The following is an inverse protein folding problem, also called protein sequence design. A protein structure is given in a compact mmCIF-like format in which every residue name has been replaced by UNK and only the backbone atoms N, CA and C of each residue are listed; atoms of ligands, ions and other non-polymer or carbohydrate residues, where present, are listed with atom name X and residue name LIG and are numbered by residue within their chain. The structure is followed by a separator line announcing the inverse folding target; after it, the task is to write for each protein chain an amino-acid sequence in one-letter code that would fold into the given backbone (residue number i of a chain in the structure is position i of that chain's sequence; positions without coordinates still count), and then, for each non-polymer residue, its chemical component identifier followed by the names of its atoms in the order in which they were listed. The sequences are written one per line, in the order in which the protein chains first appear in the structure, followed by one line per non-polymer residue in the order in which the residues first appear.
data_IF_196492902067
#
_entry.id   IF_196492902067
#
_cell.length_a   1.000
_cell.length_b   1.000
_cell.length_c   1.000
_cell.angle_alpha   90.00
_cell.angle_beta   90.00
_cell.angle_gamma   90.00
#
_symmetry.space_group_name_H-M   'P 1'
#
loop_
_entity.id
_entity.type
_entity.pdbx_description
1 polymer ?
#
# COMPACT_ATOMS: atom_id res chain seq x y z
N UNK A 1 -29.51 46.30 -17.75
CA UNK A 1 -28.64 45.53 -17.99
C UNK A 1 -29.63 44.71 -18.83
N UNK A 2 -29.21 44.05 -19.91
CA UNK A 2 -28.89 43.50 -21.26
C UNK A 2 -29.19 41.94 -20.88
N UNK A 3 -30.66 41.70 -21.28
CA UNK A 3 -31.17 40.51 -21.11
C UNK A 3 -30.53 39.25 -21.95
N UNK A 4 -29.69 39.61 -22.50
CA UNK A 4 -28.46 38.45 -23.42
C UNK A 4 -27.50 39.03 -22.52
N UNK A 5 -26.91 39.77 -22.08
CA UNK A 5 -25.60 39.35 -20.68
C UNK A 5 -26.02 38.49 -19.85
N UNK A 6 -27.07 38.70 -19.36
CA UNK A 6 -27.52 37.76 -18.47
C UNK A 6 -27.74 36.48 -18.94
N UNK A 7 -28.39 36.50 -19.92
CA UNK A 7 -28.73 34.64 -20.40
C UNK A 7 -27.26 34.18 -20.72
N UNK A 8 -25.88 34.82 -21.03
CA UNK A 8 -24.68 34.13 -21.36
C UNK A 8 -23.70 33.92 -20.00
N UNK A 9 -23.86 34.56 -18.98
CA UNK A 9 -23.63 34.54 -17.60
C UNK A 9 -24.19 33.10 -16.96
N UNK A 10 -25.67 32.94 -17.18
CA UNK A 10 -25.99 32.01 -16.60
C UNK A 10 -25.84 30.20 -17.64
N UNK A 11 -25.63 30.66 -19.24
CA UNK A 11 -25.43 29.56 -19.47
C UNK A 11 -24.02 29.15 -19.01
N UNK A 12 -22.77 30.24 -18.65
CA UNK A 12 -21.41 29.75 -18.66
C UNK A 12 -21.32 29.16 -16.45
N UNK A 13 -22.29 29.63 -16.04
CA UNK A 13 -22.37 29.46 -14.47
C UNK A 13 -22.65 27.90 -14.66
N UNK A 14 -23.81 27.53 -15.28
CA UNK A 14 -24.46 26.49 -15.52
C UNK A 14 -23.78 25.38 -16.23
N UNK A 15 -23.05 25.48 -17.16
CA UNK A 15 -21.48 24.73 -17.67
C UNK A 15 -21.08 24.39 -16.79
N UNK A 16 -20.18 25.63 -15.78
CA UNK A 16 -19.27 25.28 -14.92
C UNK A 16 -19.68 24.45 -13.53
N UNK A 17 -20.95 24.58 -13.44
CA UNK A 17 -21.91 23.58 -12.41
C UNK A 17 -21.29 22.21 -13.06
N UNK A 18 -21.59 22.04 -14.15
CA UNK A 18 -22.17 20.60 -14.82
C UNK A 18 -20.05 20.20 -14.61
N UNK A 19 -19.25 20.84 -15.34
CA UNK A 19 -18.02 20.24 -15.16
C UNK A 19 -17.64 20.32 -13.82
N UNK A 20 -17.76 20.96 -12.75
CA UNK A 20 -17.30 20.71 -11.30
C UNK A 20 -18.15 19.14 -10.71
N UNK A 21 -19.69 19.16 -11.11
CA UNK A 21 -20.75 17.71 -10.58
C UNK A 21 -19.62 16.65 -11.53
N UNK A 22 -19.34 17.03 -12.88
CA UNK A 22 -18.83 15.67 -13.30
C UNK A 22 -17.58 15.46 -13.02
N UNK A 23 -16.56 16.34 -12.94
CA UNK A 23 -15.30 16.07 -12.49
C UNK A 23 -15.42 15.45 -10.44
N UNK A 24 -16.01 16.07 -9.78
CA UNK A 24 -16.46 15.26 -8.53
C UNK A 24 -16.93 13.86 -8.54
N UNK A 25 -17.95 13.19 -9.33
CA UNK A 25 -18.33 12.10 -9.74
C UNK A 25 -16.56 11.10 -10.01
N UNK A 26 -16.28 12.01 -11.26
CA UNK A 26 -15.62 10.87 -11.83
C UNK A 26 -13.97 10.91 -11.09
N UNK A 27 -13.86 12.18 -10.50
CA UNK A 27 -12.09 12.01 -9.89
C UNK A 27 -12.21 10.53 -9.10
N UNK A 28 -13.44 9.86 -7.92
CA UNK A 28 -12.85 9.01 -7.21
C UNK A 28 -12.61 7.69 -7.82
N UNK A 29 -13.34 7.72 -9.17
CA UNK A 29 -13.02 6.59 -10.03
C UNK A 29 -11.91 6.49 -10.91
N UNK A 30 -11.46 7.43 -11.35
CA UNK A 30 -9.64 7.53 -11.32
C UNK A 30 -8.73 6.41 -11.12
N UNK A 31 -8.72 6.36 -9.65
CA UNK A 31 -7.81 5.43 -9.13
C UNK A 31 -7.94 3.72 -9.25
N UNK A 32 -9.30 3.26 -9.41
CA UNK A 32 -10.07 2.63 -9.52
C UNK A 32 -9.96 1.96 -11.11
N UNK A 33 -10.07 2.90 -11.95
CA UNK A 33 -10.37 2.39 -13.12
C UNK A 33 -8.34 2.26 -13.79
N UNK A 34 -7.53 3.21 -13.16
CA UNK A 34 -5.78 2.78 -13.42
C UNK A 34 -5.52 1.59 -12.83
N UNK A 35 -5.91 1.07 -11.61
CA UNK A 35 -5.58 -0.21 -11.13
C UNK A 35 -6.30 -1.04 -12.00
N UNK A 36 -7.75 -1.11 -12.48
CA UNK A 36 -8.08 -2.30 -13.25
C UNK A 36 -6.92 -2.23 -15.13
N UNK A 37 -7.12 -0.23 -15.32
CA UNK A 37 -5.62 -1.07 -16.56
C UNK A 37 -4.32 -1.35 -16.64
N UNK A 38 -4.12 -1.07 -15.19
CA UNK A 38 -2.68 -1.79 -15.04
C UNK A 38 -2.60 -2.87 -14.66
N UNK A 39 -3.56 -3.64 -14.02
CA UNK A 39 -3.86 -5.15 -13.76
C UNK A 39 -4.54 -5.47 -15.11
N UNK A 40 -4.89 -5.33 -16.14
CA UNK A 40 -5.61 -5.68 -17.54
C UNK A 40 -4.21 -6.83 -17.95
N UNK A 41 -4.70 -8.06 -18.20
CA UNK A 41 -4.28 -9.14 -19.28
C UNK A 41 -3.15 -9.84 -16.84
N UNK A 42 -3.40 -9.55 -16.07
CA UNK A 42 -2.55 -10.23 -15.23
C UNK A 42 -1.01 -9.81 -14.99
N UNK A 43 -0.26 -9.06 -16.20
CA UNK A 43 1.24 -9.02 -16.25
C UNK A 43 1.68 -8.58 -15.10
N UNK A 44 1.58 -7.71 -14.73
CA UNK A 44 2.17 -7.22 -13.40
C UNK A 44 2.06 -7.56 -12.22
N UNK A 45 0.74 -8.21 -12.04
CA UNK A 45 0.94 -9.24 -10.80
C UNK A 45 1.63 -9.97 -11.09
N UNK A 46 1.65 -10.68 -12.09
CA UNK A 46 2.38 -12.56 -12.84
C UNK A 46 4.26 -12.06 -12.27
N UNK A 47 4.14 -10.93 -12.66
CA UNK A 47 5.68 -10.57 -12.79
C UNK A 47 5.96 -9.98 -11.36
N UNK A 48 5.90 -9.66 -10.44
CA UNK A 48 5.83 -9.51 -9.18
C UNK A 48 5.57 -10.68 -7.96
N UNK A 49 4.62 -11.99 -8.86
CA UNK A 49 4.68 -13.31 -8.09
C UNK A 49 5.95 -13.96 -8.27
N UNK A 50 6.34 -13.41 -9.82
CA UNK A 50 7.47 -14.66 -10.08
C UNK A 50 8.93 -13.48 -9.21
N UNK A 51 8.12 -12.60 -8.80
CA UNK A 51 10.03 -12.12 -7.52
C UNK A 51 9.52 -13.04 -6.63
N UNK A 52 8.94 -13.59 -6.21
CA UNK A 52 8.56 -13.79 -4.84
C UNK A 52 9.07 -15.56 -5.23
N UNK A 53 9.17 -16.40 -6.71
CA UNK A 53 10.29 -17.47 -6.89
C UNK A 53 10.79 -17.18 -7.70
N UNK A 54 11.88 -16.48 -7.62
CA UNK A 54 13.15 -17.17 -7.96
C UNK A 54 13.05 -18.21 -8.82
N UNK A 55 13.66 -18.85 -9.64
CA UNK A 55 14.06 -19.91 -10.29
C UNK A 55 15.09 -20.54 -9.67
N UNK A 56 15.20 -21.59 -9.24
CA UNK A 56 16.45 -21.97 -8.50
C UNK A 56 17.92 -22.62 -9.52
N UNK A 57 17.47 -22.33 -10.37
CA UNK A 57 18.52 -22.40 -11.34
C UNK A 57 19.20 -20.81 -12.45
N UNK A 58 19.07 -20.06 -11.72
CA UNK A 58 20.07 -18.91 -11.70
C UNK A 58 21.32 -19.37 -11.84
N UNK A 59 22.26 -19.32 -12.03
CA UNK A 59 23.30 -20.20 -12.66
C UNK A 59 24.45 -18.83 -11.50
N UNK A 60 24.66 -19.09 -10.65
CA UNK A 60 25.04 -17.23 -10.20
C UNK A 60 26.01 -16.46 -10.99
N UNK A 61 25.16 -15.59 -11.65
CA UNK A 61 25.35 -14.06 -12.14
C UNK A 61 26.55 -14.01 -11.43
N UNK A 62 27.75 -13.89 -11.60
CA UNK A 62 28.81 -13.08 -10.62
C UNK A 62 29.15 -12.11 -9.84
N UNK A 63 27.63 -11.41 -10.28
CA UNK A 63 27.53 -9.99 -9.58
C UNK A 63 26.83 -10.32 -8.20
N UNK A 64 26.55 -9.77 -7.01
CA UNK A 64 26.03 -10.15 -6.17
C UNK A 64 24.76 -8.85 -6.05
N UNK A 65 23.86 -9.68 -6.82
CA UNK A 65 22.61 -8.16 -6.99
C UNK A 65 22.13 -7.81 -5.44
N UNK A 66 22.66 -6.47 -5.20
CA UNK A 66 22.28 -5.95 -3.73
C UNK A 66 20.44 -5.71 -3.33
N UNK A 67 19.84 -5.88 -2.92
CA UNK A 67 18.46 -6.07 -3.19
C UNK A 67 18.46 -4.95 -1.52
N UNK A 68 17.85 -4.03 -2.04
CA UNK A 68 17.62 -2.92 -0.63
C UNK A 68 16.35 -3.51 -0.03
N UNK A 69 16.18 -3.12 1.07
CA UNK A 69 14.96 -3.63 1.90
C UNK A 69 13.27 -2.87 1.22
N UNK A 70 13.08 -4.32 1.09
CA UNK A 70 11.77 -3.48 0.13
C UNK A 70 10.18 -4.65 0.04
N UNK A 71 9.94 -4.44 0.28
CA UNK A 71 8.03 -5.10 0.09
C UNK A 71 7.17 -5.01 -1.28
N UNK A 72 6.87 -6.46 -1.70
CA UNK A 72 6.27 -6.54 -2.60
C UNK A 72 5.04 -6.97 -2.49
N UNK A 73 4.09 -6.86 -3.14
CA UNK A 73 2.96 -7.21 -2.91
C UNK A 73 1.30 -7.02 -4.06
N UNK A 74 2.11 -8.47 -4.73
CA UNK A 74 1.33 -8.84 -6.05
C UNK A 74 0.14 -8.01 -6.34
N UNK A 75 -0.84 -8.43 -5.41
CA UNK A 75 -2.38 -8.45 -5.34
C UNK A 75 -2.69 -6.59 -5.56
N UNK A 76 -1.62 -5.61 -4.99
CA UNK A 76 -2.05 -4.20 -4.92
C UNK A 76 -1.25 -3.64 -5.93
N UNK A 77 -0.28 -4.57 -7.03
CA UNK A 77 0.39 -4.13 -7.34
C UNK A 77 2.19 -3.34 -6.66
N UNK A 78 2.27 -3.76 -5.93
CA UNK A 78 3.38 -2.99 -4.55
C UNK A 78 4.40 -3.79 -4.93
N UNK A 79 5.69 -2.71 -5.62
CA UNK A 79 7.00 -3.08 -4.92
C UNK A 79 7.90 -1.62 -4.72
N UNK A 80 7.85 -1.84 -3.11
CA UNK A 80 8.35 -0.40 -2.71
C UNK A 80 9.31 -0.59 -1.88
N UNK A 81 10.40 0.73 -1.23
CA UNK A 81 11.42 0.59 -0.40
C UNK A 81 10.84 0.47 0.40
N UNK A 82 11.04 0.12 1.52
CA UNK A 82 10.92 0.13 3.50
C UNK A 82 11.89 0.96 3.34
N UNK A 83 11.31 2.57 4.48
CA UNK A 83 12.02 3.11 5.06
C UNK A 83 12.37 3.39 6.65
N UNK A 84 13.36 3.66 7.32
CA UNK A 84 13.39 3.35 8.31
C UNK A 84 13.65 4.56 9.37
N UNK A 85 13.76 4.61 10.58
CA UNK A 85 13.36 5.86 11.01
C UNK A 85 12.79 6.11 12.18
N UNK A 86 13.48 6.70 13.41
CA UNK A 86 12.19 7.08 14.75
C UNK A 86 10.95 8.03 14.92
N UNK A 87 10.32 7.32 15.38
CA UNK A 87 8.81 8.31 16.14
C UNK A 87 9.10 9.40 15.59
N UNK A 88 9.69 10.13 15.86
CA UNK A 88 9.65 12.06 16.05
C UNK A 88 9.90 12.44 14.11
N UNK A 89 10.25 11.47 13.64
CA UNK A 89 10.12 11.71 11.88
C UNK A 89 9.18 11.12 11.04
N UNK A 90 8.42 10.54 12.09
CA UNK A 90 6.52 10.06 11.21
C UNK A 90 6.12 9.96 9.79
N UNK A 91 5.90 11.95 10.03
CA UNK A 91 5.05 12.23 8.85
C UNK A 91 6.51 12.70 7.44
N UNK A 92 7.49 12.93 7.94
CA UNK A 92 8.80 12.69 6.62
C UNK A 92 8.74 11.22 6.24
N UNK A 93 8.94 10.24 6.90
CA UNK A 93 9.06 8.69 6.49
C UNK A 93 7.63 8.38 5.74
N UNK A 94 6.72 8.70 6.50
CA UNK A 94 5.16 8.27 5.79
C UNK A 94 4.99 9.04 4.08
N UNK A 95 5.38 9.92 4.19
CA UNK A 95 5.40 10.56 2.77
C UNK A 95 6.31 10.38 1.70
N UNK A 96 7.19 9.11 2.52
CA UNK A 96 8.25 8.68 1.39
C UNK A 96 7.90 7.22 0.89
N UNK A 97 7.07 6.70 1.93
CA UNK A 97 6.35 5.22 1.08
C UNK A 97 6.23 4.27 2.41
N UNK A 98 6.89 3.11 2.69
CA UNK A 98 6.15 2.23 3.33
C UNK A 98 7.14 2.48 4.51
N UNK A 99 6.94 2.64 5.89
CA UNK A 99 7.77 2.69 6.93
C UNK A 99 7.59 1.30 7.83
N UNK A 100 8.80 1.20 8.10
CA UNK A 100 8.72 -0.34 9.03
C UNK A 100 9.03 0.66 10.69
N UNK A 101 8.19 0.10 11.40
CA UNK A 101 7.72 0.48 12.85
C UNK A 101 8.99 -0.01 13.74
N UNK A 102 9.73 1.56 14.22
CA UNK A 102 11.10 1.05 14.73
C UNK A 102 11.37 0.28 16.05
N UNK A 103 9.68 -0.01 16.69
CA UNK A 103 9.67 -0.71 17.96
C UNK A 103 8.94 -1.98 17.63
N UNK A 104 9.03 -2.41 16.51
CA UNK A 104 8.81 -3.89 15.66
C UNK A 104 10.19 -4.58 15.43
N UNK A 105 9.70 -5.95 15.73
CA UNK A 105 10.59 -6.97 14.76
C UNK A 105 11.14 -6.82 13.40
N UNK A 106 12.31 -7.22 12.92
CA UNK A 106 12.84 -7.31 11.74
C UNK A 106 12.55 -9.00 11.08
N UNK A 107 12.37 -9.27 9.63
CA UNK A 107 12.22 -10.80 9.55
C UNK A 107 13.25 -11.56 9.57
N UNK A 108 14.47 -11.27 10.14
CA UNK A 108 15.61 -11.81 10.30
C UNK A 108 15.86 -12.39 11.83
N UNK A 109 15.31 -11.65 12.67
CA UNK A 109 14.83 -11.74 13.87
C UNK A 109 13.40 -12.77 14.40
N UNK A 110 12.51 -12.72 13.66
CA UNK A 110 11.15 -13.51 13.72
C UNK A 110 10.60 -12.16 14.86
N UNK A 111 9.10 -12.95 14.97
CA UNK A 111 8.29 -12.32 16.07
C UNK A 111 7.54 -10.72 14.77
N UNK A 112 7.00 -10.01 15.35
CA UNK A 112 6.00 -9.37 14.05
C UNK A 112 6.59 -8.26 13.58
N UNK A 113 7.30 -7.77 12.07
CA UNK A 113 7.57 -7.21 11.48
C UNK A 113 6.48 -6.09 11.22
N UNK A 114 6.65 -5.25 11.61
CA UNK A 114 4.97 -4.37 11.30
C UNK A 114 5.89 -3.48 10.07
N UNK A 115 4.66 -3.22 9.15
CA UNK A 115 4.78 -2.11 8.33
C UNK A 115 3.59 -1.42 8.16
N UNK A 116 3.81 0.37 7.66
CA UNK A 116 2.69 1.08 7.76
C UNK A 116 3.04 1.97 6.71
N UNK A 117 2.09 2.59 6.18
CA UNK A 117 2.24 3.17 5.25
C UNK A 117 0.48 4.63 5.03
N UNK A 118 0.50 5.78 4.24
CA UNK A 118 -0.72 6.09 3.80
C UNK A 118 -1.59 5.15 3.13
N UNK A 119 -2.79 5.34 3.50
CA UNK A 119 -3.64 5.59 2.02
C UNK A 119 -4.34 6.75 1.62
N UNK A 120 -4.72 7.36 2.04
CA UNK A 120 -5.24 8.93 1.20
C UNK A 120 -4.28 10.16 2.65
N UNK A 121 -3.86 11.19 1.13
CA UNK A 121 -4.07 12.28 2.60
C UNK A 121 -4.05 13.33 1.26
N UNK A 122 -4.21 14.25 2.08
CA UNK A 122 -4.91 16.06 0.96
C UNK A 122 -3.87 16.22 -0.14
N UNK A 123 -2.37 15.95 -0.03
CA UNK A 123 -1.42 15.67 -0.81
C UNK A 123 -1.15 14.86 -1.45
N UNK A 124 -1.30 13.96 -1.25
CA UNK A 124 -1.06 12.92 -1.65
C UNK A 124 -2.39 11.92 -1.71
N UNK A 125 -3.17 12.04 -2.53
CA UNK A 125 -4.56 11.57 -2.73
C UNK A 125 -4.49 9.79 -3.22
N UNK A 126 -3.29 8.95 -3.44
CA UNK A 126 -2.99 7.98 -3.51
C UNK A 126 -1.97 7.26 -3.19
N UNK A 127 -1.62 7.47 -1.22
CA UNK A 127 -1.00 6.93 -0.57
C UNK A 127 -0.46 5.38 -1.16
N UNK A 128 0.96 4.80 -0.78
CA UNK A 128 1.34 3.84 -1.17
C UNK A 128 0.57 2.70 -0.63
N UNK A 129 -0.13 2.89 0.28
CA UNK A 129 -0.95 1.85 0.73
C UNK A 129 -2.62 1.95 0.34
N UNK A 130 -2.64 2.58 -0.83
CA UNK A 130 -4.21 3.26 -1.16
C UNK A 130 -5.18 1.95 -1.52
N UNK A 131 -4.49 0.88 -2.15
CA UNK A 131 -4.94 -0.78 -2.56
C UNK A 131 -4.99 -1.61 -1.38
N UNK A 132 -4.15 -2.02 0.00
CA UNK A 132 -4.55 -2.21 0.54
C UNK A 132 -5.96 -2.84 0.72
N UNK A 133 -6.57 -2.73 0.77
CA UNK A 133 -8.06 -3.28 0.62
C UNK A 133 -8.10 -4.59 -0.61
N UNK A 134 -7.34 -4.69 -1.74
CA UNK A 134 -7.30 -5.63 -2.65
C UNK A 134 -6.54 -6.81 -2.44
N UNK A 135 -5.86 -6.85 -1.01
CA UNK A 135 -5.08 -8.23 -0.20
C UNK A 135 -6.18 -8.62 -0.36
N UNK A 136 -6.12 -10.82 -0.39
CA UNK A 136 -7.39 -11.28 0.48
C UNK A 136 -6.17 -12.21 1.12
N UNK A 137 -6.85 -13.07 1.58
CA UNK A 137 -6.50 -14.07 2.36
C UNK A 137 -6.16 -15.17 1.74
N UNK A 138 -4.81 -15.52 1.98
CA UNK A 138 -3.96 -16.68 1.08
C UNK A 138 -3.16 -15.98 0.12
N UNK A 139 -3.18 -14.51 -0.05
CA UNK A 139 -2.41 -13.88 -0.65
C UNK A 139 -1.18 -13.55 0.02
N UNK A 140 0.23 -14.26 -0.81
CA UNK A 140 1.44 -13.71 -0.70
C UNK A 140 2.26 -12.73 -1.03
N UNK A 141 3.27 -12.25 0.38
CA UNK A 141 3.53 -11.06 0.35
C UNK A 141 5.22 -11.30 0.72
N UNK A 142 6.34 -10.40 -0.54
CA UNK A 142 7.23 -11.20 -0.08
C UNK A 142 8.06 -9.61 0.61
N UNK A 143 9.14 -9.94 1.63
CA UNK A 143 9.62 -8.88 1.91
C UNK A 143 11.80 -9.12 1.77
N UNK A 144 12.27 -7.93 0.84
CA UNK A 144 13.59 -8.16 0.56
C UNK A 144 14.03 -7.32 2.33
N UNK A 145 15.00 -8.27 3.19
CA UNK A 145 15.59 -7.36 4.55
C UNK A 145 16.89 -8.03 4.28
N UNK A 146 17.67 -7.21 4.47
CA UNK A 146 19.26 -7.20 4.50
C UNK A 146 20.08 -8.83 3.31
N UNK A 147 19.03 -8.25 1.82
CA UNK A 147 19.50 -9.14 0.57
C UNK A 147 19.32 -10.93 1.30
N UNK A 148 18.36 -11.13 1.97
CA UNK A 148 17.09 -12.28 1.93
C UNK A 148 15.42 -11.80 1.29
N UNK A 149 15.18 -12.61 0.78
CA UNK A 149 13.45 -12.77 0.81
C UNK A 149 13.01 -13.46 1.71
N UNK A 150 12.08 -13.05 2.59
CA UNK A 150 11.38 -13.46 3.09
C UNK A 150 9.49 -13.42 2.81
N UNK A 151 8.93 -14.74 2.16
CA UNK A 151 7.30 -14.36 1.98
C UNK A 151 6.44 -14.92 3.13
N UNK A 152 5.60 -14.01 2.99
CA UNK A 152 4.47 -13.76 3.85
C UNK A 152 3.45 -14.70 3.17
N UNK A 153 1.71 -15.56 4.13
CA UNK A 153 1.10 -15.73 3.55
C UNK A 153 0.14 -14.79 4.41
N UNK A 154 -0.84 -14.38 3.48
CA UNK A 154 -2.28 -13.88 4.49
C UNK A 154 -2.92 -14.30 4.88
N UNK A 155 -2.86 -14.65 6.88
CA UNK A 155 -3.96 -15.31 7.80
C UNK A 155 -5.05 -14.58 7.88
N UNK A 156 -4.76 -13.36 8.10
CA UNK A 156 -6.16 -12.52 9.04
C UNK A 156 -6.18 -11.10 8.11
N UNK A 157 -7.13 -10.58 8.23
CA UNK A 157 -7.20 -9.38 7.89
C UNK A 157 -8.78 -8.63 8.49
N UNK A 158 -8.15 -7.49 8.94
CA UNK A 158 -9.45 -7.01 9.90
C UNK A 158 -9.40 -5.28 9.83
N UNK A 159 -10.59 -4.90 10.71
CA UNK A 159 -10.48 -3.78 10.40
C UNK A 159 -10.52 -3.16 12.00
N UNK A 160 -9.82 -2.60 12.77
CA UNK A 160 -9.96 -2.26 13.97
C UNK A 160 -9.62 -0.79 14.46
N UNK A 161 -9.95 -0.33 15.70
CA UNK A 161 -9.87 0.90 16.34
C UNK A 161 -8.23 1.40 16.52
N UNK A 162 -7.77 2.50 16.27
CA UNK A 162 -6.63 2.61 16.46
C UNK A 162 -6.28 3.04 17.68
N UNK A 163 -6.78 2.92 18.96
CA UNK A 163 -6.46 2.09 20.15
C UNK A 163 -5.75 1.27 20.42
N UNK A 164 -6.21 0.36 19.37
CA UNK A 164 -5.66 -1.03 19.39
C UNK A 164 -4.52 -1.36 19.23
N UNK A 165 -3.30 -0.73 19.59
CA UNK A 165 -1.76 -0.56 19.86
C UNK A 165 -1.20 -2.33 20.02
N UNK A 166 -2.05 -3.13 20.24
CA UNK A 166 -1.33 -4.78 20.37
C UNK A 166 -1.03 -4.99 18.99
N UNK A 167 -1.43 -4.94 17.80
CA UNK A 167 -1.54 -5.39 16.95
C UNK A 167 -0.03 -5.04 16.27
N UNK A 168 0.83 -3.62 17.26
CA UNK A 168 2.23 -3.40 17.10
C UNK A 168 2.44 -4.18 17.56
N UNK A 169 2.47 -4.86 18.50
CA UNK A 169 3.23 -5.60 19.67
C UNK A 169 4.38 -7.33 19.11
N UNK A 170 4.87 -7.73 19.80
CA UNK A 170 5.99 -8.57 19.89
C UNK A 170 4.87 -9.59 19.72
N UNK A 171 4.92 -10.82 19.15
CA UNK A 171 4.40 -12.21 19.15
C UNK A 171 5.71 -13.37 19.05
N UNK A 172 4.54 -14.55 19.66
CA UNK A 172 5.40 -15.80 20.07
C UNK A 172 6.42 -16.93 18.48
N UNK A 173 5.76 -16.30 17.09
CA UNK A 173 5.79 -16.23 15.93
C UNK A 173 6.20 -15.48 14.69
N UNK A 174 6.39 -16.00 13.87
CA UNK A 174 7.66 -14.28 13.00
C UNK A 174 6.26 -14.52 11.96
N UNK A 175 5.71 -12.82 12.24
CA UNK A 175 4.59 -12.68 11.43
C UNK A 175 4.78 -11.00 10.62
N UNK A 176 4.64 -10.71 9.57
CA UNK A 176 4.39 -9.67 9.15
C UNK A 176 2.79 -8.76 9.16
N UNK A 177 3.05 -7.57 9.91
CA UNK A 177 1.44 -7.03 9.81
C UNK A 177 1.65 -5.96 9.26
N UNK A 178 0.92 -5.50 8.47
CA UNK A 178 0.80 -4.27 7.45
C UNK A 178 -0.76 -3.65 7.98
N UNK A 179 -0.39 -2.33 8.08
CA UNK A 179 -1.25 -1.92 8.37
C UNK A 179 -1.59 -0.04 7.39
N UNK A 180 -2.83 0.08 7.46
CA UNK A 180 -3.48 1.28 6.95
C UNK A 180 -4.38 2.38 7.25
N UNK A 181 -4.81 3.63 7.12
CA UNK A 181 -5.88 4.00 7.58
C UNK A 181 -7.04 4.04 6.94
N UNK A 182 -8.37 3.61 7.55
CA UNK A 182 -9.50 3.18 6.86
C UNK A 182 -10.97 3.80 7.39
N UNK A 183 -12.04 4.45 6.86
CA UNK A 183 -12.32 4.60 5.58
C UNK A 183 -11.49 5.34 4.66
N UNK A 184 -11.70 5.27 3.50
CA UNK A 184 -10.32 5.70 2.18
C UNK A 184 -10.76 7.48 2.76
N UNK A 185 -11.56 8.38 2.89
CA UNK A 185 -12.26 9.28 2.87
C UNK A 185 -12.15 9.97 4.18
N UNK A 186 -12.78 9.29 5.01
CA UNK A 186 -12.87 9.44 6.57
C UNK A 186 -12.19 8.77 7.33
N UNK A 187 -11.41 8.79 7.62
CA UNK A 187 -10.19 7.46 8.56
C UNK A 187 -10.83 7.63 9.92
N UNK A 188 -11.14 7.10 10.60
CA UNK A 188 -11.26 6.31 12.20
C UNK A 188 -10.94 4.99 11.99
N UNK A 189 -11.00 4.18 11.54
CA UNK A 189 -10.03 2.97 12.08
C UNK A 189 -8.72 2.70 11.23
N UNK A 190 -8.21 1.82 11.74
CA UNK A 190 -7.17 1.39 10.90
C UNK A 190 -7.66 -0.23 10.20
N UNK A 191 -7.11 -0.26 8.43
CA UNK A 191 -7.05 -1.57 8.37
C UNK A 191 -5.93 -2.69 8.55
N UNK A 192 -5.56 -3.43 8.80
CA UNK A 192 -4.83 -4.41 9.23
C UNK A 192 -4.48 -5.77 8.58
N UNK A 193 -3.58 -6.22 8.03
CA UNK A 193 -3.34 -7.07 7.12
C UNK A 193 -1.74 -8.02 7.84
N UNK A 194 -2.34 -9.29 8.41
CA UNK A 194 -1.75 -10.10 8.95
C UNK A 194 -1.19 -10.98 7.84
N UNK A 195 0.49 -11.27 7.97
CA UNK A 195 0.35 -12.73 7.08
C UNK A 195 1.82 -13.75 8.21
N UNK A 196 1.28 -14.41 8.13
CA UNK A 196 2.45 -15.66 8.69
C UNK A 196 3.82 -16.09 7.38
N UNK A 197 4.77 -16.10 8.29
CA UNK A 197 6.25 -16.94 7.59
C UNK A 197 5.70 -18.04 7.33
N UNK A 198 6.14 -18.04 5.82
CA UNK A 198 6.43 -19.27 4.72
C UNK A 198 7.83 -19.89 4.87
N UNK A 199 8.28 -19.13 4.51
CA UNK A 199 10.32 -19.35 4.37
C UNK A 199 11.12 -18.38 5.18
N UNK A 200 12.41 -18.67 5.30
CA UNK A 200 12.94 -17.70 5.79
C UNK A 200 14.26 -18.04 4.67
#
# INVERSE_FOLDING_TARGET
MNTVKLSRINTILLTLIILINSYIIAAPLIPAVNFWWANRGGTRAAELHKQLHPPKTATASTTPVNHSNSVIIPSMLLDQPINEGPVSQTYAILNKGIWHWPDSSTPDKGSNTVLLGHRFTYTQPKGVLYYLDKVKMNDEIGVWWNNHLYTYRVSAINEVDPSQTSIEGPTSDARLTIFTCTPLWLPHNRLVVVAELENK
#
